data_IF_334052402361
#
_entry.id   IF_334052402361
#
_cell.length_a   1.000
_cell.length_b   1.000
_cell.length_c   1.000
_cell.angle_alpha   90.00
_cell.angle_beta   90.00
_cell.angle_gamma   90.00
#
_symmetry.space_group_name_H-M   'P 1'
#
loop_
_entity.id
_entity.type
_entity.pdbx_description
1 polymer ?
#
# COMPACT_ATOMS: atom_id res chain seq x y z
N UNK A 1 13.62 1.04 2.96
CA UNK A 1 12.06 1.67 3.22
C UNK A 1 11.66 2.17 2.05
N UNK A 2 10.10 1.26 1.70
CA UNK A 2 9.16 1.73 0.55
C UNK A 2 8.30 2.32 0.83
N UNK A 3 7.83 3.50 0.37
CA UNK A 3 7.09 4.11 0.39
C UNK A 3 5.89 4.41 -0.86
N UNK A 4 4.58 3.88 -0.48
CA UNK A 4 3.72 3.82 -1.57
C UNK A 4 2.25 4.77 -1.52
N UNK A 5 2.86 5.51 -3.01
CA UNK A 5 1.60 6.70 -3.34
C UNK A 5 -0.13 6.30 -2.86
N UNK A 6 -1.04 7.31 -2.72
CA UNK A 6 -1.79 7.11 -3.08
C UNK A 6 -2.70 7.17 -4.34
N UNK A 7 -3.66 6.49 -4.46
CA UNK A 7 -4.75 6.79 -5.92
C UNK A 7 -4.82 7.73 -6.64
N UNK A 8 -4.50 7.83 -7.46
CA UNK A 8 -4.05 8.79 -9.08
C UNK A 8 -2.99 9.55 -8.80
N UNK A 9 -2.14 9.15 -7.82
CA UNK A 9 -0.63 9.94 -7.59
C UNK A 9 0.54 9.40 -7.99
N UNK A 10 1.71 9.28 -7.81
CA UNK A 10 2.59 8.84 -8.16
C UNK A 10 3.82 8.72 -7.15
N UNK A 11 4.86 8.51 -7.64
CA UNK A 11 6.25 8.07 -6.81
C UNK A 11 7.33 9.73 -6.08
N UNK A 12 7.26 10.36 -7.73
CA UNK A 12 7.39 11.68 -7.10
C UNK A 12 6.91 12.85 -6.12
N UNK A 13 5.10 12.85 -6.00
CA UNK A 13 4.40 13.25 -5.17
C UNK A 13 4.45 13.08 -3.93
N UNK A 14 4.93 11.14 -4.12
CA UNK A 14 5.02 10.48 -3.18
C UNK A 14 6.20 11.27 -2.53
N UNK A 15 7.46 11.32 -2.98
CA UNK A 15 8.64 12.10 -1.91
C UNK A 15 7.94 13.18 -1.20
N UNK A 16 7.34 14.13 -2.44
CA UNK A 16 7.24 15.38 -2.37
C UNK A 16 6.23 15.37 -0.72
N UNK A 17 5.54 14.24 -0.75
CA UNK A 17 4.15 14.48 0.62
C UNK A 17 4.68 14.44 1.50
N UNK A 18 6.07 13.13 1.54
CA UNK A 18 6.65 12.29 3.07
C UNK A 18 8.14 12.95 3.61
N UNK A 19 9.05 13.76 2.11
CA UNK A 19 10.12 13.88 2.23
C UNK A 19 11.42 12.79 2.80
N UNK A 20 10.59 11.54 2.73
CA UNK A 20 11.37 10.48 3.55
C UNK A 20 13.00 10.51 2.68
N UNK A 21 12.78 11.42 1.26
CA UNK A 21 14.34 11.11 0.90
C UNK A 21 15.21 11.91 1.51
N UNK A 22 14.77 13.26 2.22
CA UNK A 22 15.25 13.61 2.92
C UNK A 22 16.01 13.06 4.54
N UNK A 23 15.07 11.93 4.89
CA UNK A 23 14.98 11.79 6.25
C UNK A 23 16.08 10.66 5.55
N UNK A 24 15.95 10.17 4.20
CA UNK A 24 17.06 8.65 4.20
C UNK A 24 18.38 9.27 4.07
N UNK A 25 18.68 10.36 3.19
CA UNK A 25 19.90 10.72 3.21
C UNK A 25 20.62 11.23 5.14
N UNK A 26 19.44 11.64 6.09
CA UNK A 26 20.07 12.08 7.21
C UNK A 26 20.40 10.69 8.27
N UNK A 27 19.57 9.73 7.96
CA UNK A 27 19.38 8.91 8.61
C UNK A 27 20.06 7.40 8.30
N UNK A 28 20.60 7.15 7.08
CA UNK A 28 21.53 6.79 6.30
C UNK A 28 20.50 4.98 6.22
N UNK A 29 19.32 5.41 5.23
CA UNK A 29 18.60 4.11 4.82
C UNK A 29 18.21 4.45 3.40
N UNK A 30 18.13 3.07 2.63
CA UNK A 30 17.27 3.56 1.06
C UNK A 30 16.35 3.49 1.61
N UNK A 31 15.43 4.60 0.67
CA UNK A 31 14.26 5.23 0.89
C UNK A 31 13.73 4.82 -0.77
N UNK A 32 12.58 4.07 -1.19
CA UNK A 32 12.29 3.53 -2.46
C UNK A 32 10.99 4.27 -2.43
N UNK A 33 10.37 4.88 -3.89
CA UNK A 33 9.14 5.50 -4.20
C UNK A 33 8.73 5.11 -5.04
N UNK A 34 8.28 3.75 -5.84
CA UNK A 34 7.81 3.05 -6.49
C UNK A 34 6.48 3.59 -7.18
N UNK A 35 5.97 3.30 -8.51
CA UNK A 35 4.96 3.75 -9.15
C UNK A 35 4.39 2.68 -9.27
N UNK A 36 3.67 2.82 -9.09
CA UNK A 36 1.76 2.06 -9.46
C UNK A 36 1.53 1.72 -10.98
N UNK A 37 1.02 0.58 -11.59
CA UNK A 37 0.52 0.44 -13.30
C UNK A 37 -0.60 1.22 -13.59
N UNK A 38 -0.04 2.57 -14.62
CA UNK A 38 -1.48 2.96 -15.43
C UNK A 38 -2.35 1.97 -16.23
N UNK A 39 -3.57 1.82 -15.67
CA UNK A 39 -4.74 0.57 -16.59
C UNK A 39 -5.36 1.79 -17.07
N UNK A 40 -5.95 1.43 -18.25
CA UNK A 40 -7.28 2.07 -19.32
C UNK A 40 -8.32 1.37 -18.75
N UNK A 41 -9.29 1.70 -17.95
CA UNK A 41 -10.58 0.95 -18.02
C UNK A 41 -11.23 0.55 -19.22
N UNK A 42 -11.31 0.80 -20.25
CA UNK A 42 -11.48 0.51 -21.31
C UNK A 42 -11.09 -0.84 -21.84
N UNK A 43 -9.77 -1.04 -21.13
CA UNK A 43 -9.12 -2.41 -22.12
C UNK A 43 -10.09 -3.76 -21.21
N UNK A 44 -10.72 -3.16 -19.78
CA UNK A 44 -10.81 -3.95 -18.71
C UNK A 44 -12.20 -4.00 -18.61
N UNK A 45 -13.31 -4.07 -19.16
CA UNK A 45 -14.81 -3.54 -19.42
C UNK A 45 -15.51 -4.64 -18.19
N UNK A 46 -15.04 -5.81 -18.27
CA UNK A 46 -15.17 -6.04 -16.94
C UNK A 46 -15.13 -6.27 -15.47
N UNK A 47 -14.27 -5.34 -15.34
CA UNK A 47 -13.60 -4.60 -14.08
C UNK A 47 -14.33 -3.39 -14.01
N UNK A 48 -14.27 -2.37 -14.91
CA UNK A 48 -15.14 -1.04 -14.98
C UNK A 48 -16.34 -0.89 -14.14
N UNK A 49 -17.34 -2.05 -14.38
CA UNK A 49 -18.55 -1.89 -13.80
C UNK A 49 -18.21 -1.92 -12.38
N UNK A 50 -17.33 -2.19 -11.76
CA UNK A 50 -17.59 -2.16 -10.35
C UNK A 50 -16.33 -1.37 -9.52
N UNK A 51 -15.82 -0.51 -10.90
CA UNK A 51 -14.70 0.91 -10.08
C UNK A 51 -15.50 1.67 -9.15
N UNK A 52 -15.52 2.23 -8.20
CA UNK A 52 -15.86 3.41 -8.10
C UNK A 52 -15.47 4.83 -8.78
N UNK A 53 -16.57 5.83 -9.08
CA UNK A 53 -16.17 6.53 -9.84
C UNK A 53 -15.18 7.84 -9.23
N UNK A 54 -13.96 7.37 -9.38
CA UNK A 54 -13.33 7.91 -8.77
C UNK A 54 -11.91 8.40 -9.45
N UNK A 55 -11.78 9.98 -9.74
CA UNK A 55 -10.60 10.31 -10.84
C UNK A 55 -9.06 9.82 -10.08
N UNK A 56 -8.58 8.88 -11.06
CA UNK A 56 -7.40 8.70 -10.92
C UNK A 56 -7.08 7.33 -10.26
N UNK A 57 -8.38 6.68 -11.07
CA UNK A 57 -8.53 5.26 -10.13
C UNK A 57 -7.62 4.03 -11.36
N UNK A 58 -7.71 4.70 -12.52
CA UNK A 58 -6.73 4.28 -13.37
C UNK A 58 -4.65 3.92 -12.57
N UNK A 59 -4.75 4.88 -11.66
CA UNK A 59 -3.38 4.45 -11.34
C UNK A 59 -3.12 4.34 -9.54
N UNK A 60 -3.68 3.40 -9.18
CA UNK A 60 -3.50 2.58 -7.33
C UNK A 60 -2.83 1.42 -7.74
N UNK A 61 -2.64 0.87 -6.52
CA UNK A 61 -2.06 -0.41 -6.23
C UNK A 61 -3.05 -1.65 -6.40
N UNK A 62 -2.81 -2.50 -6.53
CA UNK A 62 -3.46 -3.71 -6.00
C UNK A 62 -3.87 -3.78 -4.36
N UNK A 63 -5.48 -3.66 -4.04
CA UNK A 63 -6.00 -3.66 -2.94
C UNK A 63 -6.08 -5.11 -2.53
N UNK A 64 -5.77 -6.05 -3.17
CA UNK A 64 -6.36 -7.74 -2.66
C UNK A 64 -7.93 -7.93 -2.75
N UNK A 65 -9.15 -6.50 -3.61
CA UNK A 65 -9.92 -7.17 -3.51
C UNK A 65 -10.77 -5.97 -4.19
N UNK A 66 -12.28 -6.36 -4.36
CA UNK A 66 -13.31 -5.79 -5.74
C UNK A 66 -13.26 -4.20 -5.11
N UNK A 67 -13.49 -3.50 -6.53
CA UNK A 67 -13.05 -1.89 -6.16
C UNK A 67 -11.41 -1.41 -6.84
N UNK A 68 -10.61 -2.14 -6.82
CA UNK A 68 -9.77 -2.24 -7.51
C UNK A 68 -9.27 -2.28 -8.64
N UNK A 69 -9.12 -1.69 -9.65
CA UNK A 69 -8.60 -2.13 -11.00
C UNK A 69 -7.83 -3.11 -11.25
N UNK A 70 -7.02 -2.54 -10.46
CA UNK A 70 -5.26 -3.42 -10.91
C UNK A 70 -5.37 -5.09 -10.56
N UNK A 71 -6.26 -5.54 -9.15
CA UNK A 71 -7.04 -6.59 -8.79
C UNK A 71 -7.63 -7.22 -9.23
N UNK A 72 -8.83 -6.15 -9.77
CA UNK A 72 -9.46 -7.33 -11.30
C UNK A 72 -8.65 -7.78 -12.32
N UNK A 73 -7.69 -7.02 -12.84
CA UNK A 73 -7.04 -6.69 -14.28
C UNK A 73 -5.73 -8.00 -13.88
N UNK A 74 -5.73 -8.10 -12.30
CA UNK A 74 -4.63 -9.54 -12.13
C UNK A 74 -3.35 -8.94 -12.09
N UNK A 75 -3.16 -7.62 -11.51
CA UNK A 75 -2.33 -7.31 -11.88
C UNK A 75 -1.18 -7.13 -10.43
N UNK A 76 -0.36 -8.25 -10.98
CA UNK A 76 0.80 -9.26 -10.01
C UNK A 76 1.52 -7.81 -9.27
N UNK A 77 0.58 -6.97 -8.72
CA UNK A 77 2.08 -5.69 -7.16
C UNK A 77 2.87 -6.42 -6.70
N UNK A 78 2.57 -7.32 -5.66
CA UNK A 78 3.00 -8.55 -4.57
C UNK A 78 4.22 -8.96 -4.85
N UNK A 79 4.60 -9.64 -6.52
CA UNK A 79 5.54 -9.89 -7.12
C UNK A 79 6.31 -8.71 -7.26
N UNK A 80 5.66 -7.71 -8.21
CA UNK A 80 6.63 -6.58 -8.20
C UNK A 80 7.71 -6.19 -6.81
N UNK A 81 6.91 -5.85 -6.06
CA UNK A 81 7.73 -5.42 -4.79
C UNK A 81 8.95 -6.43 -4.03
N UNK A 82 8.56 -7.86 -3.99
CA UNK A 82 9.12 -8.95 -3.86
C UNK A 82 10.73 -9.10 -4.83
N UNK A 83 10.07 -8.24 -6.10
CA UNK A 83 11.41 -8.92 -7.22
C UNK A 83 12.20 -7.34 -6.91
N UNK A 84 11.70 -5.99 -6.35
CA UNK A 84 12.51 -5.15 -6.32
C UNK A 84 13.45 -5.62 -4.85
N UNK A 85 12.85 -6.05 -3.53
CA UNK A 85 13.62 -6.26 -2.75
C UNK A 85 14.30 -7.73 -3.03
N UNK A 86 14.15 -8.19 -3.85
CA UNK A 86 15.76 -9.73 -4.25
C UNK A 86 16.52 -8.58 -5.05
N UNK A 87 15.97 -7.68 -5.62
CA UNK A 87 17.06 -6.80 -6.32
C UNK A 87 17.97 -6.03 -5.59
N UNK A 88 17.90 -5.19 -4.17
CA UNK A 88 17.91 -4.63 -3.71
C UNK A 88 19.33 -5.26 -2.60
N UNK A 89 18.82 -6.56 -2.08
CA UNK A 89 19.31 -7.87 -1.55
C UNK A 89 20.74 -7.83 -2.29
N UNK A 90 20.65 -8.43 -3.41
CA UNK A 90 21.78 -8.46 -4.68
C UNK A 90 22.73 -7.71 -4.69
N UNK A 91 21.99 -5.96 -4.87
CA UNK A 91 22.59 -4.72 -5.66
C UNK A 91 23.18 -4.14 -4.16
N UNK A 92 22.71 -4.09 -3.44
CA UNK A 92 23.12 -3.37 -2.33
C UNK A 92 23.79 -4.17 -0.41
N UNK A 93 24.33 -3.97 -0.08
CA UNK A 93 24.60 -4.25 1.26
C UNK A 93 23.51 -3.76 2.61
N UNK A 94 21.91 -4.22 2.05
CA UNK A 94 21.08 -3.98 3.21
C UNK A 94 20.78 -4.99 4.17
N UNK A 95 20.46 -4.48 5.03
CA UNK A 95 19.86 -4.90 6.73
C UNK A 95 18.55 -5.70 6.51
N UNK A 96 18.30 -7.13 5.76
CA UNK A 96 17.30 -7.91 5.65
C UNK A 96 16.10 -7.67 6.67
N UNK A 97 17.20 -7.75 7.82
CA UNK A 97 15.80 -7.95 9.25
C UNK A 97 15.73 -5.94 9.58
N UNK A 98 15.56 -5.53 8.69
CA UNK A 98 15.42 -3.89 8.53
C UNK A 98 14.69 -3.26 7.35
N UNK A 99 13.76 -4.24 6.51
CA UNK A 99 12.98 -3.88 5.26
C UNK A 99 11.66 -3.58 5.94
N UNK A 100 11.11 -2.15 5.50
CA UNK A 100 10.00 -1.55 6.17
C UNK A 100 9.15 -1.09 4.93
N UNK A 101 7.80 -1.31 5.00
CA UNK A 101 6.85 -0.79 4.31
C UNK A 101 5.76 0.29 4.55
N UNK A 102 5.24 1.43 4.05
CA UNK A 102 4.43 2.50 4.36
C UNK A 102 3.80 3.21 2.89
N UNK A 103 2.66 3.41 3.41
CA UNK A 103 1.89 4.55 2.34
C UNK A 103 0.67 5.26 2.73
N UNK A 104 0.08 6.37 1.68
CA UNK A 104 -1.07 6.78 2.78
C UNK A 104 -1.94 6.41 1.03
N UNK A 105 -3.64 6.23 2.11
CA UNK A 105 -4.70 6.23 1.53
C UNK A 105 -4.67 4.44 0.69
N UNK A 106 -4.30 4.77 -0.62
CA UNK A 106 -4.34 3.15 -1.15
C UNK A 106 -3.17 2.49 -1.53
N UNK A 107 -2.04 3.54 -1.15
CA UNK A 107 -0.85 2.91 -0.53
C UNK A 107 -0.65 2.41 0.58
N UNK A 108 -1.53 2.62 1.53
CA UNK A 108 -2.07 2.31 2.90
C UNK A 108 -2.31 0.68 3.22
N UNK A 109 -3.65 0.82 1.96
CA UNK A 109 -4.13 -0.60 1.87
C UNK A 109 -3.04 -1.59 1.35
N UNK A 110 -2.29 -1.40 0.51
CA UNK A 110 -1.16 -1.79 -0.20
C UNK A 110 0.09 -2.27 0.67
N UNK A 111 0.06 -1.56 1.54
CA UNK A 111 1.25 -1.95 2.84
C UNK A 111 0.95 -2.87 4.04
N UNK A 112 -0.33 -2.53 4.11
CA UNK A 112 -1.09 -4.08 4.62
C UNK A 112 -1.07 -5.53 3.71
N UNK A 113 -1.31 -5.11 2.65
CA UNK A 113 -1.33 -6.46 1.26
C UNK A 113 -0.07 -7.26 1.48
N UNK A 114 1.44 -6.25 1.35
CA UNK A 114 2.48 -6.46 1.13
C UNK A 114 2.69 -7.20 2.51
N UNK A 115 2.94 -6.81 3.45
CA UNK A 115 2.93 -7.35 4.95
C UNK A 115 2.27 -8.94 4.83
N UNK A 116 0.54 -9.18 4.88
CA UNK A 116 0.38 -10.25 4.22
C UNK A 116 1.01 -11.61 3.23
N UNK A 117 0.93 -10.72 2.11
CA UNK A 117 1.38 -12.16 1.48
C UNK A 117 2.96 -12.28 1.47
N UNK A 118 3.99 -10.84 1.84
CA UNK A 118 5.62 -11.83 1.53
C UNK A 118 5.83 -11.56 3.15
N UNK A 119 5.17 -12.39 3.91
CA UNK A 119 5.27 -12.78 5.46
C UNK A 119 6.58 -13.09 5.39
N UNK A 120 7.44 -12.27 6.70
CA UNK A 120 8.81 -12.58 7.03
C UNK A 120 9.64 -11.35 6.72
N UNK A 121 9.40 -10.68 5.44
CA UNK A 121 10.16 -10.10 4.22
C UNK A 121 10.18 -8.05 5.42
N UNK A 122 8.88 -7.99 5.78
CA UNK A 122 8.67 -6.84 6.59
C UNK A 122 9.00 -6.97 7.75
N UNK A 123 10.06 -5.87 8.71
CA UNK A 123 9.97 -5.74 9.95
C UNK A 123 8.76 -4.97 10.65
N UNK A 124 8.25 -4.55 9.66
CA UNK A 124 7.23 -3.41 10.35
C UNK A 124 6.32 -2.68 8.88
N UNK A 125 5.15 -2.08 9.34
CA UNK A 125 4.58 -1.42 8.55
C UNK A 125 3.61 -0.22 9.08
N UNK A 126 3.91 1.21 8.38
CA UNK A 126 3.29 2.11 8.90
C UNK A 126 2.14 2.98 8.47
N UNK A 127 1.25 1.87 7.58
CA UNK A 127 0.19 2.30 7.00
C UNK A 127 -0.84 3.85 7.51
N UNK A 128 -1.03 4.83 6.39
CA UNK A 128 -1.40 6.36 7.37
C UNK A 128 -2.96 6.53 6.20
N UNK A 129 -3.54 6.78 6.82
CA UNK A 129 -5.31 7.30 6.21
C UNK A 129 -5.66 6.25 5.43
N UNK A 130 -5.65 4.64 5.95
CA UNK A 130 -6.64 4.04 5.92
C UNK A 130 -6.47 3.12 6.59
N UNK A 131 -7.89 2.00 6.70
CA UNK A 131 -7.97 0.50 7.26
C UNK A 131 -7.48 -0.34 6.71
N UNK A 132 -7.20 -1.20 7.55
CA UNK A 132 -6.59 -2.57 6.86
C UNK A 132 -7.59 -3.43 6.25
N UNK A 133 -6.87 -3.94 4.55
CA UNK A 133 -7.77 -4.55 3.62
C UNK A 133 -8.74 -5.48 4.13
N UNK A 134 -10.23 -5.61 3.18
CA UNK A 134 -10.88 -6.98 3.99
C UNK A 134 -10.76 -8.35 3.58
N UNK A 135 -9.59 -8.36 2.60
CA UNK A 135 -9.39 -9.78 2.27
C UNK A 135 -8.38 -10.26 2.67
N UNK A 136 -7.26 -9.60 3.83
CA UNK A 136 -6.14 -10.59 4.00
C UNK A 136 -6.24 -12.18 4.95
N UNK A 137 -6.76 -13.01 3.88
CA UNK A 137 -6.86 -14.51 4.24
C UNK A 137 -5.88 -15.14 4.42
N UNK A 138 -5.48 -16.11 5.49
CA UNK A 138 -4.70 -16.86 6.13
C UNK A 138 -3.86 -16.35 7.06
N UNK A 139 -2.88 -17.78 7.30
CA UNK A 139 -2.16 -17.24 8.67
C UNK A 139 -0.78 -15.94 8.37
N UNK A 140 -0.41 -15.58 9.22
CA UNK A 140 0.81 -14.43 8.69
C UNK A 140 2.09 -14.66 10.27
N UNK A 141 2.97 -14.35 9.74
CA UNK A 141 3.87 -13.91 11.00
C UNK A 141 3.36 -12.72 11.90
N UNK A 142 3.70 -12.38 13.30
CA UNK A 142 3.05 -11.47 13.78
C UNK A 142 4.37 -10.53 13.37
N UNK A 143 3.97 -9.51 13.02
CA UNK A 143 4.88 -7.92 12.59
C UNK A 143 4.14 -6.75 12.96
N UNK A 144 5.67 -5.80 13.22
CA UNK A 144 5.03 -4.49 13.81
C UNK A 144 4.04 -3.72 13.09
N UNK A 145 2.96 -3.32 13.72
CA UNK A 145 2.32 -2.12 12.88
C UNK A 145 2.03 -0.95 13.31
N UNK A 146 2.33 0.05 12.62
CA UNK A 146 1.85 1.47 13.44
C UNK A 146 0.86 2.03 12.26
N UNK A 147 -0.91 2.02 13.10
CA UNK A 147 -1.47 2.86 12.03
C UNK A 147 -1.98 4.00 12.39
N UNK A 148 -1.74 5.13 11.62
CA UNK A 148 -2.55 6.63 11.71
C UNK A 148 -3.66 6.65 10.84
N UNK A 149 -4.13 7.30 11.59
CA UNK A 149 -6.07 8.08 11.07
C UNK A 149 -6.54 8.80 11.35
N UNK A 150 -6.79 10.00 10.38
CA UNK A 150 -7.28 10.79 10.94
C UNK A 150 -9.06 11.27 11.08
N UNK A 151 -9.85 11.55 12.35
CA UNK A 151 -10.47 11.19 12.85
C UNK A 151 -11.45 12.40 11.73
N UNK A 152 -11.04 13.24 11.27
CA UNK A 152 -11.97 14.48 10.84
C UNK A 152 -11.26 13.90 9.03
N UNK A 153 -10.84 12.64 8.82
CA UNK A 153 -10.53 12.41 6.97
C UNK A 153 -11.80 12.30 6.53
N UNK A 154 -12.31 12.93 5.80
CA UNK A 154 -13.58 13.31 4.62
C UNK A 154 -12.98 12.31 3.92
N UNK A 155 -12.59 11.63 2.93
CA UNK A 155 -12.16 10.62 2.42
C UNK A 155 -12.35 9.37 2.60
N UNK A 156 -11.55 9.04 4.18
CA UNK A 156 -11.58 7.90 4.64
C UNK A 156 -12.06 7.96 5.68
N UNK A 157 -13.67 7.62 6.12
CA UNK A 157 -14.16 8.20 7.65
C UNK A 157 -13.36 7.35 8.74
N UNK A 158 -12.87 8.00 10.10
CA UNK A 158 -12.47 6.62 11.05
C UNK A 158 -13.08 5.52 11.60
N UNK A 159 -14.17 5.97 11.55
CA UNK A 159 -15.36 5.04 11.61
C UNK A 159 -15.85 4.16 10.40
N UNK A 160 -15.34 4.03 9.30
CA UNK A 160 -15.42 3.30 8.24
C UNK A 160 -16.62 3.99 7.79
N UNK A 161 -16.99 3.02 6.65
CA UNK A 161 -18.27 3.67 5.72
C UNK A 161 -19.61 2.99 5.88
N UNK A 162 -19.78 2.78 7.61
CA UNK A 162 -20.81 2.53 8.45
C UNK A 162 -22.06 1.08 7.79
N UNK A 163 -21.65 0.41 6.91
CA UNK A 163 -21.77 -0.65 6.28
C UNK A 163 -21.25 -1.82 6.43
N UNK A 164 -19.64 -1.97 6.53
CA UNK A 164 -19.35 -3.17 7.28
C UNK A 164 -19.22 -2.66 8.39
N UNK A 165 -19.72 -3.79 8.84
CA UNK A 165 -19.89 -4.61 10.66
C UNK A 165 -18.67 -4.87 10.88
N UNK A 166 -17.22 -3.71 11.14
CA UNK A 166 -16.59 -4.30 12.33
C UNK A 166 -16.65 -3.75 13.08
N UNK A 167 -16.86 -4.47 14.47
CA UNK A 167 -16.71 -3.73 15.61
C UNK A 167 -14.82 -3.51 15.85
N UNK A 168 -14.81 -2.57 16.00
CA UNK A 168 -13.47 -2.02 16.76
C UNK A 168 -13.67 -2.64 18.54
N UNK A 169 -13.20 -3.58 18.65
CA UNK A 169 -12.88 -4.11 20.07
C UNK A 169 -11.73 -3.22 20.85
N UNK A 170 -12.21 -2.10 21.38
CA UNK A 170 -11.37 -1.81 22.41
C UNK A 170 -10.89 -2.44 23.55
N UNK A 171 -9.75 -2.95 23.62
CA UNK A 171 -9.34 -3.38 24.85
C UNK A 171 -9.15 -2.56 26.28
#
# INVERSE_FOLDING_TARGET
MFSFHGLGSNGIDQIDLTKFDVLAEQEGFIAVFPNATVLDPADYPSCAEYLPDLPGAEIQWNMGALGSLQYCAGIDDVGFVSDMVDWFETNYNIDESRIYATGMSNGAMFSYLLAFNLTGTFAGIAPVCSPMTLNLGGNTTPITVIVMMGTADPIVPYEGYGSLNVTYSTD
#
